data_IF_580048167188
#
_entry.id   IF_580048167188
#
_cell.length_a   1.000
_cell.length_b   1.000
_cell.length_c   1.000
_cell.angle_alpha   90.00
_cell.angle_beta   90.00
_cell.angle_gamma   90.00
#
_symmetry.space_group_name_H-M   'P 1'
#
loop_
_entity.id
_entity.type
_entity.pdbx_description
1 polymer ?
#
# COMPACT_ATOMS: atom_id res chain seq x y z
N UNK A 1 -21.46 -24.71 5.30
CA UNK A 1 -21.46 -23.56 5.48
C UNK A 1 -20.38 -23.30 6.27
N UNK A 2 -18.87 -22.95 6.16
CA UNK A 2 -17.96 -21.94 6.94
C UNK A 2 -18.48 -21.05 7.04
N UNK A 3 -18.30 -20.67 8.40
CA UNK A 3 -18.82 -19.42 9.07
C UNK A 3 -17.49 -17.92 8.37
N UNK A 4 -17.87 -17.71 7.78
CA UNK A 4 -16.73 -16.06 7.53
C UNK A 4 -16.27 -15.74 8.81
N UNK A 5 -14.91 -15.93 9.41
CA UNK A 5 -13.99 -15.69 10.18
C UNK A 5 -13.43 -14.45 10.29
N UNK A 6 -13.35 -13.12 10.72
CA UNK A 6 -12.35 -11.77 10.15
C UNK A 6 -11.16 -12.42 9.98
N UNK A 7 -9.89 -11.72 9.00
CA UNK A 7 -8.67 -11.83 9.53
C UNK A 7 -8.31 -11.55 11.12
N UNK A 8 -7.18 -11.86 11.82
CA UNK A 8 -6.99 -11.58 12.82
C UNK A 8 -6.50 -9.95 13.11
N UNK A 9 -7.02 -8.98 13.69
CA UNK A 9 -6.95 -7.74 14.37
C UNK A 9 -6.39 -7.07 15.51
N UNK A 10 -6.25 -8.52 16.44
CA UNK A 10 -5.55 -8.46 17.59
C UNK A 10 -4.86 -9.72 18.00
N UNK A 11 -3.87 -9.88 18.94
CA UNK A 11 -3.56 -10.79 19.61
C UNK A 11 -3.93 -12.18 19.83
N UNK A 12 -4.88 -11.86 20.67
CA UNK A 12 -6.04 -12.70 20.92
C UNK A 12 -7.09 -13.65 19.75
N UNK A 13 -7.08 -13.06 18.98
CA UNK A 13 -7.71 -13.52 17.73
C UNK A 13 -6.78 -14.10 17.47
N UNK A 14 -5.65 -13.39 17.01
CA UNK A 14 -4.49 -14.60 16.58
C UNK A 14 -4.18 -16.40 17.44
N UNK A 15 -3.83 -15.38 18.73
CA UNK A 15 -4.15 -16.88 19.76
C UNK A 15 -4.57 -17.98 19.40
N UNK A 16 -5.97 -17.43 19.09
CA UNK A 16 -7.51 -18.67 19.21
C UNK A 16 -7.45 -19.27 17.50
N UNK A 17 -6.44 -18.41 17.00
CA UNK A 17 -6.15 -19.68 15.09
C UNK A 17 -4.81 -20.48 16.02
N UNK A 18 -4.42 -21.03 17.36
CA UNK A 18 -3.46 -21.78 17.30
C UNK A 18 -1.87 -20.44 16.57
N UNK A 19 -2.14 -19.56 16.44
CA UNK A 19 -1.34 -18.81 15.65
C UNK A 19 0.35 -18.58 16.83
N UNK A 20 1.19 -18.34 16.63
CA UNK A 20 2.30 -18.00 17.42
C UNK A 20 3.08 -17.26 17.15
N UNK A 21 2.87 -17.05 15.38
CA UNK A 21 3.65 -15.78 15.24
C UNK A 21 2.47 -15.37 13.27
N UNK A 22 2.36 -14.94 12.78
CA UNK A 22 1.99 -14.06 11.60
C UNK A 22 3.14 -14.09 10.08
N UNK A 23 2.66 -14.40 8.96
CA UNK A 23 3.73 -14.29 7.70
C UNK A 23 4.03 -12.52 7.25
N UNK A 24 2.17 -12.38 7.31
CA UNK A 24 2.10 -11.08 6.91
C UNK A 24 1.40 -10.12 8.17
N UNK A 25 1.75 -8.73 8.13
CA UNK A 25 0.63 -7.38 8.85
C UNK A 25 0.85 -6.71 7.94
N UNK A 26 -1.22 -6.73 7.77
CA UNK A 26 -1.37 -5.61 6.43
C UNK A 26 -1.64 -4.48 7.89
N UNK A 27 -1.32 -2.95 7.39
CA UNK A 27 -1.18 -2.27 7.70
C UNK A 27 -1.98 -1.19 7.22
N UNK A 28 -3.15 -0.19 8.03
CA UNK A 28 -4.05 0.29 7.02
C UNK A 28 -4.46 1.68 7.38
N UNK A 29 -4.24 2.88 7.05
CA UNK A 29 -4.62 3.99 7.31
C UNK A 29 -6.60 4.15 7.53
N UNK A 30 -7.15 2.90 7.03
CA UNK A 30 -8.60 3.09 7.18
C UNK A 30 -9.60 2.08 8.44
N UNK A 31 -10.33 1.97 8.88
CA UNK A 31 -11.05 0.95 9.88
C UNK A 31 -10.50 -0.46 9.18
N UNK A 32 -10.35 -1.24 10.20
CA UNK A 32 -10.76 -2.77 9.14
C UNK A 32 -12.13 -3.24 8.90
N UNK A 33 -12.69 -2.99 7.83
CA UNK A 33 -13.44 -3.60 6.97
C UNK A 33 -13.25 -4.62 5.91
N UNK A 34 -13.87 -5.98 6.36
CA UNK A 34 -13.48 -6.92 5.84
C UNK A 34 -14.57 -7.42 4.63
N UNK A 35 -14.43 -6.43 3.69
CA UNK A 35 -15.31 -6.84 1.76
C UNK A 35 -14.80 -6.44 1.14
N UNK A 36 -15.10 -7.19 0.10
CA UNK A 36 -14.14 -7.20 -1.19
C UNK A 36 -14.35 -5.52 -2.42
N UNK A 37 -14.79 -5.04 -1.52
CA UNK A 37 -14.86 -3.18 -1.83
C UNK A 37 -13.82 -2.26 -0.95
N UNK A 38 -12.38 -3.09 -0.08
CA UNK A 38 -11.60 -2.58 0.18
C UNK A 38 -10.20 -3.43 0.13
N UNK A 39 -8.90 -2.72 -0.47
CA UNK A 39 -8.29 -2.79 -0.54
C UNK A 39 -7.53 -4.30 0.00
N UNK A 40 -7.01 -3.64 1.20
CA UNK A 40 -6.31 -4.22 2.19
C UNK A 40 -7.44 -5.55 2.83
N UNK A 41 -8.52 -5.65 2.60
CA UNK A 41 -9.23 -6.85 2.74
C UNK A 41 -9.43 -7.70 1.38
N UNK A 42 -9.43 -7.25 0.57
CA UNK A 42 -8.96 -8.52 -0.90
C UNK A 42 -7.92 -8.60 -0.98
N UNK A 43 -6.81 -8.34 -0.32
CA UNK A 43 -5.09 -8.68 -0.37
C UNK A 43 -4.90 -9.72 0.90
N UNK A 44 -5.63 -9.30 1.76
CA UNK A 44 -5.60 -9.99 3.62
C UNK A 44 -6.12 -11.59 3.07
N UNK A 45 -7.38 -11.86 2.48
CA UNK A 45 -8.02 -12.75 1.59
C UNK A 45 -7.45 -13.42 0.88
N UNK A 46 -6.75 -12.84 -0.19
CA UNK A 46 -6.28 -13.14 -1.32
C UNK A 46 -4.90 -14.20 -1.05
N UNK A 47 -4.33 -12.89 0.59
CA UNK A 47 -2.64 -14.19 0.83
C UNK A 47 -3.35 -15.14 1.54
N UNK A 48 -4.29 -15.05 2.69
CA UNK A 48 -4.79 -16.21 3.65
C UNK A 48 -5.54 -17.31 2.55
N UNK A 49 -5.95 -16.94 1.15
CA UNK A 49 -5.92 -18.43 0.31
C UNK A 49 -5.49 -19.06 -0.09
N UNK A 50 -3.84 -18.16 -0.08
CA UNK A 50 -3.05 -19.33 -0.46
C UNK A 50 -1.93 -19.18 0.44
N UNK A 51 -2.56 -19.54 1.65
CA UNK A 51 -1.78 -20.61 3.02
C UNK A 51 -1.13 -19.68 4.12
N UNK A 52 -0.78 -17.86 3.89
CA UNK A 52 -0.74 -17.33 4.31
C UNK A 52 -1.45 -16.80 5.81
N UNK A 53 -0.64 -16.52 7.12
CA UNK A 53 -1.35 -16.03 8.35
C UNK A 53 -0.79 -14.68 8.07
N UNK A 54 -2.53 -13.87 8.26
CA UNK A 54 -1.99 -12.81 7.84
C UNK A 54 -2.87 -12.36 9.21
N UNK A 55 -2.28 -10.93 9.49
CA UNK A 55 -3.06 -9.74 10.39
C UNK A 55 -3.03 -8.43 10.19
N UNK A 56 -4.23 -7.82 10.46
CA UNK A 56 -4.73 -6.48 9.96
C UNK A 56 -4.47 -5.88 11.03
N UNK A 57 -3.46 -4.62 10.93
CA UNK A 57 -3.52 -3.66 12.07
C UNK A 57 -3.96 -2.10 11.37
N UNK A 58 -5.36 -1.81 11.83
CA UNK A 58 -5.90 -0.87 11.34
C UNK A 58 -5.52 0.35 12.02
N UNK A 59 -5.84 1.51 11.56
CA UNK A 59 -5.34 2.96 12.05
C UNK A 59 -4.27 2.62 13.49
N UNK A 60 -3.32 2.16 13.31
CA UNK A 60 -2.44 2.37 14.69
C UNK A 60 -1.99 3.51 15.06
N UNK A 61 -1.99 3.74 16.12
CA UNK A 61 -1.00 4.70 16.72
C UNK A 61 0.07 5.34 15.83
N UNK A 62 0.23 6.80 15.58
CA UNK A 62 1.41 6.92 14.75
C UNK A 62 2.55 7.92 15.39
N UNK A 63 2.47 8.09 16.77
CA UNK A 63 3.46 8.91 17.96
C UNK A 63 4.42 7.99 18.19
N UNK A 64 4.32 6.73 18.34
CA UNK A 64 5.03 5.61 18.80
C UNK A 64 4.88 3.89 18.12
N UNK A 65 6.08 3.16 18.14
CA UNK A 65 6.35 1.97 17.50
C UNK A 65 5.46 0.66 17.68
N UNK A 66 4.62 1.22 19.09
CA UNK A 66 4.12 -0.15 19.75
C UNK A 66 3.21 -1.25 19.08
N UNK A 67 2.44 -0.17 18.13
CA UNK A 67 1.11 -1.02 17.98
C UNK A 67 1.81 -1.70 16.50
N UNK A 68 2.91 -1.28 16.10
CA UNK A 68 3.50 -2.44 14.84
C UNK A 68 4.54 -3.39 15.72
N UNK A 69 4.29 -3.90 16.95
CA UNK A 69 4.84 -4.81 17.70
C UNK A 69 3.87 -5.93 18.44
N UNK A 70 2.61 -5.32 18.06
CA UNK A 70 1.51 -6.18 18.14
C UNK A 70 1.51 -7.64 17.95
N UNK A 71 1.25 -8.15 17.07
CA UNK A 71 1.22 -9.46 16.91
C UNK A 71 3.01 -10.09 16.51
N UNK A 72 4.07 -9.23 17.19
CA UNK A 72 5.09 -10.10 16.93
C UNK A 72 5.93 -9.50 16.06
N UNK A 73 6.79 -10.21 15.62
CA UNK A 73 7.60 -9.65 13.96
C UNK A 73 6.93 -10.78 13.42
N UNK A 74 6.43 -10.22 12.31
CA UNK A 74 6.13 -10.88 10.79
C UNK A 74 6.95 -11.71 10.34
N UNK A 75 6.77 -12.49 9.84
CA UNK A 75 7.91 -13.92 9.39
C UNK A 75 8.55 -13.53 8.01
N UNK A 76 7.24 -12.75 6.66
CA UNK A 76 7.50 -12.12 5.72
C UNK A 76 8.01 -10.65 5.42
N UNK A 77 6.83 -9.84 5.99
CA UNK A 77 6.75 -8.26 5.83
C UNK A 77 5.89 -7.80 6.36
N UNK A 78 6.21 -6.58 6.34
CA UNK A 78 4.69 -5.35 6.52
C UNK A 78 4.37 -4.58 5.21
N UNK A 79 2.96 -5.16 5.01
CA UNK A 79 2.10 -4.36 3.73
C UNK A 79 1.28 -3.61 4.13
N UNK A 80 2.22 -1.98 3.63
CA UNK A 80 1.04 -1.17 3.81
C UNK A 80 0.65 0.13 2.79
N UNK A 81 -0.71 0.05 3.20
CA UNK A 81 -1.37 1.34 2.88
C UNK A 81 -1.81 2.46 3.61
N UNK A 82 -2.01 3.84 2.77
CA UNK A 82 -3.12 4.98 3.41
C UNK A 82 -4.46 4.58 3.73
N UNK A 83 -4.66 3.42 2.83
CA UNK A 83 -6.28 2.83 2.80
C UNK A 83 -6.94 3.12 1.55
N UNK A 84 -8.26 3.29 1.44
CA UNK A 84 -9.08 3.34 -0.02
C UNK A 84 -9.04 4.77 -0.27
N UNK A 85 -8.21 5.51 0.10
CA UNK A 85 -8.14 7.55 -0.04
C UNK A 85 -6.29 7.45 0.01
N UNK A 86 -5.71 8.25 -0.58
CA UNK A 86 -4.74 9.18 -0.05
C UNK A 86 -5.01 9.93 1.21
N UNK A 87 -3.66 9.69 2.31
CA UNK A 87 -4.48 10.41 3.34
C UNK A 87 -3.98 11.73 3.50
N UNK A 88 -3.84 12.25 2.73
CA UNK A 88 -3.76 13.55 2.29
C UNK A 88 -5.36 14.15 1.58
N UNK A 89 -5.76 13.26 0.86
CA UNK A 89 -6.91 13.73 0.31
C UNK A 89 -8.09 13.48 1.06
N UNK A 90 -7.69 12.52 2.40
CA UNK A 90 -8.38 12.26 3.34
C UNK A 90 -8.72 13.56 4.03
N UNK A 91 -7.69 13.84 4.91
CA UNK A 91 -7.56 14.89 5.67
C UNK A 91 -7.80 16.44 5.07
N UNK A 92 -7.90 16.85 4.19
CA UNK A 92 -7.91 17.58 3.65
C UNK A 92 -8.55 18.00 2.04
N UNK A 93 -9.79 19.29 1.94
CA UNK A 93 -10.52 19.44 0.64
C UNK A 93 -9.65 19.81 -0.40
N UNK A 94 -9.93 20.04 -1.67
CA UNK A 94 -9.27 20.18 -2.57
C UNK A 94 -8.81 21.64 -2.15
N UNK A 95 -9.46 22.72 -1.45
CA UNK A 95 -9.20 23.62 -1.14
C UNK A 95 -8.31 24.04 -0.45
N UNK A 96 -7.78 23.07 0.56
CA UNK A 96 -6.82 22.62 1.51
C UNK A 96 -7.21 22.75 3.31
N UNK A 97 -8.11 22.91 2.93
CA UNK A 97 -9.35 23.05 4.69
C UNK A 97 -9.15 21.24 5.01
N UNK A 98 -8.53 21.22 6.41
CA UNK A 98 -9.12 20.23 7.56
C UNK A 98 -10.43 19.54 7.20
N UNK A 99 -10.63 18.36 7.17
CA UNK A 99 -12.04 17.76 7.37
C UNK A 99 -12.17 17.72 9.00
N UNK A 100 -13.70 17.30 8.79
CA UNK A 100 -13.68 17.32 10.16
C UNK A 100 -14.35 15.88 10.18
N UNK A 101 -14.96 15.31 8.82
CA UNK A 101 -15.26 13.70 9.21
C UNK A 101 -14.08 12.94 8.21
N UNK A 102 -13.76 11.65 8.29
CA UNK A 102 -13.62 11.06 7.56
C UNK A 102 -14.17 9.72 7.13
N UNK A 103 -14.99 8.93 6.54
CA UNK A 103 -16.09 7.91 6.28
C UNK A 103 -15.26 6.47 6.18
N UNK A 104 -14.06 6.47 6.17
CA UNK A 104 -13.25 5.40 6.79
C UNK A 104 -12.71 5.28 7.86
N UNK A 105 -13.26 6.15 8.78
CA UNK A 105 -12.81 6.04 10.12
C UNK A 105 -13.83 5.62 10.99
N UNK A 106 -13.88 4.69 12.53
CA UNK A 106 -14.76 4.38 13.38
C UNK A 106 -15.42 5.67 13.59
N UNK A 107 -16.80 5.52 13.81
CA UNK A 107 -17.84 6.81 14.01
C UNK A 107 -17.66 8.07 12.94
N UNK A 108 -16.85 8.03 11.93
CA UNK A 108 -16.56 9.22 11.17
C UNK A 108 -15.82 9.89 11.82
N UNK A 109 -14.72 9.82 13.15
CA UNK A 109 -14.24 10.33 13.32
C UNK A 109 -12.55 10.44 13.12
N UNK A 110 -12.05 11.40 12.47
CA UNK A 110 -10.60 11.56 11.69
C UNK A 110 -9.57 11.39 13.31
N UNK A 111 -9.99 11.87 14.52
CA UNK A 111 -8.91 11.59 15.80
C UNK A 111 -9.15 10.44 16.59
N UNK A 112 -7.75 10.27 17.15
CA UNK A 112 -8.05 9.45 18.48
C UNK A 112 -8.43 10.26 19.75
N UNK A 113 -9.70 10.06 20.22
CA UNK A 113 -10.39 10.40 21.20
C UNK A 113 -10.85 11.68 20.70
N UNK A 114 -11.31 12.58 21.76
CA UNK A 114 -12.15 14.19 21.52
C UNK A 114 -11.59 15.53 20.79
N UNK A 115 -10.03 15.03 20.74
CA UNK A 115 -9.65 16.45 21.09
C UNK A 115 -9.00 16.38 19.46
N UNK A 116 -9.26 17.98 18.50
CA UNK A 116 -9.08 18.03 17.26
C UNK A 116 -7.44 18.54 16.75
N UNK A 117 -6.79 17.86 17.33
CA UNK A 117 -4.97 17.63 17.15
C UNK A 117 -4.96 16.39 15.54
N UNK A 118 -3.90 17.69 14.99
CA UNK A 118 -3.40 16.67 13.76
C UNK A 118 -2.47 15.50 14.27
N UNK A 119 -1.80 15.96 15.55
CA UNK A 119 -1.35 14.86 15.92
C UNK A 119 -1.53 13.60 16.47
N UNK A 120 -3.51 13.85 16.48
CA UNK A 120 -3.85 12.68 16.77
C UNK A 120 -5.39 11.99 15.82
N UNK A 121 -4.45 12.35 14.59
CA UNK A 121 -5.23 11.85 13.47
C UNK A 121 -4.99 10.20 13.34
N UNK A 122 -6.24 9.94 13.15
CA UNK A 122 -5.95 8.16 13.07
C UNK A 122 -5.16 7.81 11.73
N UNK A 123 -5.46 8.60 10.72
CA UNK A 123 -4.83 8.76 9.31
C UNK A 123 -3.68 9.61 9.40
N UNK A 124 -2.72 9.84 9.54
CA UNK A 124 -1.40 10.84 9.62
C UNK A 124 -1.53 11.16 8.17
N UNK A 125 -1.16 12.17 8.01
CA UNK A 125 -0.54 12.93 6.81
C UNK A 125 0.28 12.09 6.11
N UNK A 126 0.57 11.80 4.81
CA UNK A 126 1.60 10.86 3.84
C UNK A 126 1.55 9.13 4.69
N UNK A 127 0.40 8.33 5.22
CA UNK A 127 0.28 7.51 5.79
C UNK A 127 1.74 6.59 5.67
N UNK A 128 1.31 6.36 4.09
CA UNK A 128 2.34 5.23 4.11
C UNK A 128 4.06 5.77 4.34
N UNK A 129 4.17 6.57 4.43
CA UNK A 129 5.92 6.88 5.11
C UNK A 129 5.73 7.02 6.28
N UNK A 130 4.77 7.14 6.99
CA UNK A 130 4.87 7.73 8.61
C UNK A 130 4.85 5.87 9.33
N UNK A 131 3.82 4.68 8.82
CA UNK A 131 3.51 3.87 8.97
C UNK A 131 5.24 3.22 8.47
N UNK A 132 5.62 3.49 7.52
CA UNK A 132 6.74 2.70 7.35
C UNK A 132 7.84 2.78 7.98
N UNK A 133 8.28 4.08 8.61
CA UNK A 133 9.02 3.91 9.55
C UNK A 133 8.68 3.78 10.87
N UNK A 134 7.85 3.73 11.28
CA UNK A 134 7.53 3.05 12.55
C UNK A 134 7.03 1.43 12.63
N UNK A 135 6.91 1.10 11.52
CA UNK A 135 6.95 -0.56 11.11
C UNK A 135 8.75 -1.09 11.20
N UNK A 136 9.96 0.13 10.55
CA UNK A 136 10.80 -0.22 10.84
C UNK A 136 11.68 -0.03 12.34
N UNK A 137 10.71 1.04 12.78
CA UNK A 137 11.36 1.29 14.55
C UNK A 137 11.14 0.08 15.18
N UNK A 138 9.84 -0.58 14.76
CA UNK A 138 9.20 -1.79 15.89
C UNK A 138 10.29 -3.09 15.45
N UNK A 139 10.79 -2.92 13.92
CA UNK A 139 11.09 -4.46 13.45
C UNK A 139 11.93 -3.92 12.82
N UNK A 140 13.56 -3.89 12.96
CA UNK A 140 14.49 -3.02 12.17
C UNK A 140 14.67 -4.37 10.44
N UNK A 141 14.75 -5.50 10.77
CA UNK A 141 15.22 -6.46 9.80
C UNK A 141 13.93 -6.83 8.85
N UNK A 142 12.48 -6.26 9.48
CA UNK A 142 11.20 -6.80 8.72
C UNK A 142 11.49 -6.13 7.30
N UNK A 143 11.33 -6.79 5.81
CA UNK A 143 10.67 -5.64 4.71
C UNK A 143 9.61 -5.23 4.94
N UNK A 144 9.54 -3.81 4.23
CA UNK A 144 8.32 -3.14 4.19
C UNK A 144 7.88 -2.72 2.73
N UNK A 145 6.71 -3.67 2.53
CA UNK A 145 6.32 -3.39 0.83
C UNK A 145 4.98 -2.69 1.12
N UNK A 146 4.80 -1.56 0.37
CA UNK A 146 4.24 -0.33 -0.04
C UNK A 146 2.95 -0.47 -1.12
N UNK A 147 1.67 -0.58 -1.00
CA UNK A 147 0.82 -0.45 -1.99
C UNK A 147 -0.43 0.63 -1.44
N UNK A 148 -1.57 0.71 -2.28
CA UNK A 148 -2.68 0.69 -2.48
C UNK A 148 -2.37 2.67 -3.04
N UNK A 149 -3.32 3.36 -3.35
CA UNK A 149 -4.19 4.37 -4.48
C UNK A 149 -2.51 5.47 -3.63
N UNK A 150 -1.87 5.63 -2.86
CA UNK A 150 -1.10 6.35 -2.04
C UNK A 150 0.10 6.19 -2.47
N UNK A 151 1.08 5.23 -2.21
CA UNK A 151 1.76 4.70 -3.03
C UNK A 151 2.05 4.75 -4.50
N UNK A 152 0.86 3.77 -5.05
CA UNK A 152 1.18 3.91 -6.61
C UNK A 152 1.18 5.09 -7.62
N UNK A 153 0.46 5.82 -7.16
CA UNK A 153 0.19 7.45 -7.99
C UNK A 153 1.48 7.80 -7.23
N UNK A 154 2.50 8.02 -6.68
CA UNK A 154 3.51 8.38 -6.55
C UNK A 154 5.03 7.41 -6.56
N UNK A 155 4.64 6.76 -7.60
CA UNK A 155 6.18 5.82 -7.89
C UNK A 155 7.52 6.63 -8.08
N UNK A 156 7.42 8.11 -8.75
CA UNK A 156 8.39 8.42 -9.26
C UNK A 156 8.36 9.95 -8.57
N UNK A 157 9.16 10.79 -9.14
CA UNK A 157 8.95 12.50 -8.94
C UNK A 157 7.81 12.94 -8.53
N UNK A 158 6.79 13.48 -7.77
CA UNK A 158 5.47 13.75 -8.13
C UNK A 158 5.36 15.23 -7.46
N UNK A 159 4.22 15.62 -7.79
CA UNK A 159 4.01 17.22 -7.19
C UNK A 159 2.95 16.59 -5.87
N UNK A 160 3.46 17.46 -4.63
CA UNK A 160 2.57 17.21 -3.81
C UNK A 160 1.91 18.54 -2.83
N UNK A 161 0.12 18.51 -3.55
CA UNK A 161 -0.58 20.04 -3.56
C UNK A 161 -0.58 20.38 -2.20
N UNK A 162 -0.45 19.68 -0.98
CA UNK A 162 -0.83 20.27 0.32
C UNK A 162 0.43 20.80 0.15
N UNK A 163 2.00 20.57 0.48
CA UNK A 163 3.01 21.39 0.52
C UNK A 163 3.36 22.24 -0.97
N UNK A 164 2.63 22.21 -2.02
CA UNK A 164 3.29 22.93 -3.18
C UNK A 164 4.37 22.80 -3.43
N UNK A 165 5.25 21.54 -3.59
CA UNK A 165 6.35 21.44 -4.08
C UNK A 165 6.42 19.88 -4.74
N UNK A 166 7.62 19.53 -5.13
CA UNK A 166 8.11 18.69 -5.83
C UNK A 166 8.69 17.81 -4.74
N UNK A 167 8.17 16.33 -4.45
CA UNK A 167 8.40 15.32 -3.28
C UNK A 167 9.24 14.08 -4.52
N UNK A 168 10.13 13.34 -4.24
CA UNK A 168 11.09 11.98 -4.40
C UNK A 168 9.49 10.74 -4.70
N UNK A 169 10.08 9.69 -5.14
CA UNK A 169 9.39 8.78 -4.71
C UNK A 169 8.63 8.43 -3.48
N UNK A 170 7.66 7.66 -3.14
CA UNK A 170 7.20 7.62 -1.98
C UNK A 170 7.96 6.18 -0.99
N UNK A 171 8.17 5.31 -2.17
CA UNK A 171 9.34 4.34 -2.00
C UNK A 171 10.31 4.78 -1.61
N UNK A 172 11.39 5.88 -2.23
CA UNK A 172 12.73 6.73 -1.82
C UNK A 172 12.41 6.80 -0.22
N UNK A 173 11.44 8.14 -0.29
CA UNK A 173 11.10 8.81 1.05
C UNK A 173 10.79 7.84 2.34
N UNK A 174 9.59 7.16 1.80
CA UNK A 174 9.45 5.80 3.15
C UNK A 174 10.81 4.51 3.17
N UNK A 175 11.89 4.93 2.55
CA UNK A 175 13.01 3.87 2.45
C UNK A 175 12.72 2.53 2.38
N UNK A 176 10.99 1.99 2.03
CA UNK A 176 10.61 0.92 2.12
C UNK A 176 11.47 -0.26 0.88
N UNK A 177 11.34 -1.65 0.64
CA UNK A 177 12.05 -2.29 -0.28
C UNK A 177 11.26 -2.78 -1.05
N UNK A 178 10.14 -2.49 -1.21
CA UNK A 178 9.28 -2.67 -2.55
C UNK A 178 8.03 -1.95 -2.11
N UNK A 179 7.69 -1.34 -3.67
CA UNK A 179 6.05 -0.50 -3.86
C UNK A 179 5.40 -1.46 -4.96
N UNK A 180 4.17 -1.88 -4.51
CA UNK A 180 3.57 -2.46 -5.62
C UNK A 180 2.64 -1.56 -6.13
N UNK A 181 1.99 -1.71 -7.65
CA UNK A 181 1.66 -0.69 -8.28
C UNK A 181 0.38 -1.31 -9.06
N UNK A 182 -0.59 -0.42 -9.22
CA UNK A 182 -1.86 -1.09 -10.06
C UNK A 182 -2.63 -2.11 -9.32
N UNK A 183 -2.61 -3.21 -10.41
CA UNK A 183 -3.49 -3.97 -9.20
C UNK A 183 -2.63 -5.17 -8.49
N UNK A 184 -2.23 -5.45 -7.18
CA UNK A 184 -1.15 -5.84 -6.47
C UNK A 184 -1.30 -7.25 -6.02
N UNK A 185 -2.47 -8.49 -6.70
CA UNK A 185 -2.54 -9.78 -5.76
C UNK A 185 -1.51 -10.24 -6.65
N UNK A 186 -1.24 -10.53 -8.10
CA UNK A 186 -0.07 -11.50 -8.05
C UNK A 186 1.24 -10.95 -7.88
N UNK A 187 1.08 -9.70 -7.36
CA UNK A 187 2.78 -9.17 -7.25
C UNK A 187 3.20 -9.26 -5.40
N UNK A 188 1.97 -9.19 -5.06
CA UNK A 188 1.91 -9.09 -3.12
C UNK A 188 2.13 -10.85 -2.70
N UNK A 189 1.64 -11.60 -3.76
CA UNK A 189 1.67 -13.17 -3.55
C UNK A 189 3.15 -13.31 -4.09
N UNK A 190 3.20 -12.93 -5.04
CA UNK A 190 4.98 -13.27 -5.58
C UNK A 190 6.27 -12.33 -4.43
N UNK A 191 5.91 -11.70 -4.16
CA UNK A 191 6.47 -11.11 -3.01
C UNK A 191 6.39 -12.51 -1.82
N UNK A 192 5.16 -12.38 -0.96
CA UNK A 192 5.62 -13.02 -0.51
C UNK A 192 6.41 -14.84 -0.51
N UNK A 193 5.90 -15.62 -1.45
CA UNK A 193 6.47 -16.68 -2.00
C UNK A 193 7.85 -16.16 -2.15
N UNK A 194 8.34 -15.52 -2.71
CA UNK A 194 9.81 -14.78 -2.73
C UNK A 194 10.52 -14.86 -1.26
N UNK A 195 9.98 -13.61 -0.29
CA UNK A 195 10.66 -14.10 0.96
C UNK A 195 10.45 -15.45 1.60
N UNK A 196 9.43 -15.88 1.21
CA UNK A 196 9.02 -17.31 2.24
C UNK A 196 10.59 -18.13 1.13
N UNK A 197 10.89 -17.85 0.22
CA UNK A 197 12.04 -18.97 0.01
C UNK A 197 13.10 -18.40 0.22
N UNK A 198 13.01 -17.26 0.91
CA UNK A 198 14.93 -16.54 0.74
C UNK A 198 15.27 -15.82 -0.03
N UNK A 199 13.96 -15.42 -1.41
CA UNK A 199 14.78 -14.77 -2.59
C UNK A 199 14.59 -13.45 -2.35
N UNK A 200 15.39 -12.47 -3.50
CA UNK A 200 15.24 -10.86 -3.56
C UNK A 200 13.66 -10.78 -3.92
N UNK A 201 12.97 -9.56 -3.83
CA UNK A 201 11.90 -8.93 -4.75
C UNK A 201 12.20 -8.00 -5.66
N UNK A 202 13.36 -8.37 -6.56
CA UNK A 202 13.62 -7.12 -7.43
C UNK A 202 13.16 -8.16 -9.06
N UNK A 203 12.41 -7.65 -9.64
CA UNK A 203 12.07 -8.30 -11.17
C UNK A 203 10.63 -8.87 -11.06
N UNK A 204 9.82 -8.31 -9.97
CA UNK A 204 8.52 -8.82 -9.62
C UNK A 204 7.71 -7.41 -10.56
N UNK A 205 6.84 -8.22 -11.41
CA UNK A 205 5.64 -7.45 -12.67
C UNK A 205 4.55 -6.75 -11.02
N UNK A 206 4.60 -5.67 -11.75
CA UNK A 206 3.82 -4.69 -11.30
C UNK A 206 4.42 -4.19 -9.70
N UNK A 207 6.03 -3.85 -10.00
CA UNK A 207 6.40 -3.27 -8.72
C UNK A 207 7.52 -2.53 -8.96
N UNK A 208 7.82 -1.78 -7.93
CA UNK A 208 8.85 -0.50 -7.97
C UNK A 208 10.08 -1.09 -7.00
N UNK A 209 11.09 -0.65 -7.07
CA UNK A 209 12.35 -1.17 -6.18
C UNK A 209 13.28 0.08 -6.14
N UNK A 210 14.05 0.28 -5.48
CA UNK A 210 14.99 1.02 -4.76
C UNK A 210 16.23 0.44 -5.60
N UNK A 211 17.45 0.77 -6.45
CA UNK A 211 18.95 0.44 -6.36
C UNK A 211 19.75 1.21 -6.63
N UNK A 212 21.23 1.18 -5.82
CA UNK A 212 22.06 1.53 -5.80
C UNK A 212 22.73 1.57 -7.49
N UNK A 213 23.79 2.59 -7.17
CA UNK A 213 24.50 2.64 -8.35
C UNK A 213 25.13 1.08 -9.36
N UNK A 214 25.73 0.40 -7.93
CA UNK A 214 26.15 -0.66 -7.69
C UNK A 214 25.05 -1.87 -8.20
N UNK A 215 23.60 -1.85 -7.56
CA UNK A 215 22.68 -2.94 -7.83
C UNK A 215 22.38 -2.57 -9.28
N UNK A 216 22.32 -1.41 -10.19
CA UNK A 216 21.89 -1.08 -11.03
C UNK A 216 22.38 -1.17 -12.09
N UNK A 217 24.23 -1.60 -12.02
CA UNK A 217 25.10 -2.36 -13.14
C UNK A 217 25.19 -3.80 -13.01
N UNK A 218 24.53 -4.68 -11.46
CA UNK A 218 24.75 -5.77 -11.89
C UNK A 218 23.18 -6.23 -12.60
N UNK A 219 21.98 -5.21 -12.68
CA UNK A 219 21.00 -5.86 -13.63
C UNK A 219 21.21 -6.06 -15.22
N UNK A 220 20.94 -7.18 -15.38
CA UNK A 220 20.91 -8.17 -16.43
C UNK A 220 19.63 -7.59 -17.48
N UNK A 221 19.61 -6.84 -18.52
CA UNK A 221 18.65 -6.74 -19.26
C UNK A 221 18.71 -6.85 -20.40
N UNK A 222 17.25 -7.73 -21.20
CA UNK A 222 17.48 -7.94 -22.64
C UNK A 222 17.36 -6.50 -23.51
N UNK A 223 16.66 -5.68 -22.66
CA UNK A 223 16.63 -4.79 -23.45
C UNK A 223 16.70 -2.86 -22.45
N UNK A 224 17.46 -2.25 -22.48
CA UNK A 224 17.71 -1.15 -21.43
C UNK A 224 16.39 -0.43 -20.77
N UNK A 225 16.14 -0.55 -19.97
CA UNK A 225 14.79 0.41 -19.27
C UNK A 225 14.86 2.08 -20.12
N UNK A 226 13.74 2.47 -20.17
CA UNK A 226 13.24 4.05 -20.66
C UNK A 226 13.73 4.81 -19.10
N UNK A 227 14.48 5.80 -19.50
CA UNK A 227 15.25 6.60 -18.53
C UNK A 227 13.92 8.01 -18.46
N UNK A 228 13.52 8.10 -17.21
CA UNK A 228 12.83 9.11 -17.25
C UNK A 228 13.98 10.34 -16.71
N UNK A 229 13.40 11.88 -16.67
CA UNK A 229 13.65 12.94 -16.29
C UNK A 229 14.04 12.72 -15.12
N UNK A 230 15.55 13.01 -14.30
CA UNK A 230 16.18 12.91 -13.13
C UNK A 230 15.21 13.38 -11.66
N UNK A 231 15.44 13.53 -10.72
CA UNK A 231 15.25 14.04 -9.71
C UNK A 231 16.54 15.89 -9.84
N UNK A 232 17.20 15.91 -10.31
CA UNK A 232 18.07 17.01 -10.73
C UNK A 232 17.60 17.96 -12.01
N UNK A 233 17.28 16.81 -12.95
CA UNK A 233 17.26 17.98 -14.56
C UNK A 233 15.23 18.24 -13.75
N UNK A 234 14.50 17.77 -13.20
CA UNK A 234 13.17 18.11 -12.79
C UNK A 234 13.41 19.09 -11.98
N UNK A 235 14.47 19.69 -11.16
CA UNK A 235 14.67 20.86 -10.17
C UNK A 235 15.36 21.90 -10.67
N UNK A 236 16.61 21.44 -11.58
CA UNK A 236 16.61 22.59 -12.86
C UNK A 236 15.55 23.01 -13.88
N UNK A 237 14.99 22.22 -14.27
CA UNK A 237 13.52 22.76 -15.26
C UNK A 237 12.38 21.78 -15.25
N UNK A 238 11.77 22.95 -14.91
CA UNK A 238 10.08 21.94 -14.59
C UNK A 238 9.62 21.68 -15.46
N UNK A 239 9.79 22.02 -16.96
CA UNK A 239 9.64 21.23 -17.92
C UNK A 239 9.29 19.42 -18.00
N UNK A 240 10.79 18.98 -17.47
CA UNK A 240 10.90 17.84 -17.46
C UNK A 240 10.05 16.98 -16.55
N UNK A 241 9.34 17.20 -15.76
CA UNK A 241 8.50 16.98 -14.81
C UNK A 241 7.26 16.53 -15.56
N UNK A 242 6.85 17.53 -16.58
CA UNK A 242 5.64 17.57 -17.69
C UNK A 242 6.37 16.24 -18.42
N UNK A 243 7.40 15.83 -19.28
CA UNK A 243 7.97 15.04 -19.96
C UNK A 243 7.68 13.68 -18.86
N UNK A 244 8.59 12.96 -17.75
CA UNK A 244 8.31 12.68 -17.29
C UNK A 244 6.74 11.44 -16.73
N UNK A 245 5.90 12.42 -16.42
CA UNK A 245 4.53 12.72 -16.25
C UNK A 245 3.69 11.78 -17.63
N UNK A 246 4.23 12.82 -18.69
CA UNK A 246 3.47 12.53 -19.85
C UNK A 246 4.28 10.81 -20.40
N UNK A 247 5.40 10.44 -20.53
CA UNK A 247 6.15 9.05 -20.53
C UNK A 247 5.70 8.22 -19.57
N UNK A 248 5.33 8.51 -18.42
CA UNK A 248 4.65 7.42 -17.26
C UNK A 248 3.11 6.82 -17.87
N UNK A 249 2.59 8.18 -18.32
CA UNK A 249 0.83 8.17 -18.63
C UNK A 249 1.25 7.78 -19.75
N UNK A 250 1.82 7.75 -20.65
CA UNK A 250 1.96 6.92 -22.23
C UNK A 250 2.38 5.23 -22.32
N UNK A 251 2.82 4.87 -21.27
CA UNK A 251 3.80 3.41 -21.23
C UNK A 251 2.31 2.69 -20.24
N UNK A 252 1.99 3.31 -19.16
CA UNK A 252 0.88 2.78 -18.69
C UNK A 252 0.00 2.54 -19.56
N UNK A 253 -1.05 3.72 -20.47
CA UNK A 253 -2.04 3.54 -21.22
C UNK A 253 -1.60 2.03 -22.05
N UNK A 254 -0.27 1.96 -22.96
CA UNK A 254 0.29 1.06 -23.83
C UNK A 254 0.46 -0.25 -22.89
N UNK A 255 0.22 -0.59 -21.63
CA UNK A 255 0.60 -1.54 -21.26
C UNK A 255 2.19 -2.14 -21.23
N UNK A 256 2.62 -1.12 -21.88
CA UNK A 256 4.15 -1.27 -22.29
C UNK A 256 4.98 -2.48 -21.26
N UNK A 257 5.72 -3.54 -22.16
CA UNK A 257 7.06 -4.33 -21.48
C UNK A 257 8.02 -3.47 -21.01
N UNK A 258 8.22 -2.20 -21.34
CA UNK A 258 9.77 -1.68 -20.93
C UNK A 258 9.69 -1.27 -20.27
N UNK A 259 10.76 -1.31 -18.75
CA UNK A 259 10.60 -0.74 -17.52
C UNK A 259 11.59 0.53 -17.54
N UNK A 260 10.43 1.25 -16.88
CA UNK A 260 11.18 2.59 -16.04
C UNK A 260 12.05 2.80 -15.05
N UNK A 261 13.13 3.62 -15.71
CA UNK A 261 13.98 4.13 -14.87
C UNK A 261 14.01 5.94 -14.31
N UNK A 262 14.29 6.10 -12.89
CA UNK A 262 14.45 7.28 -13.16
C UNK A 262 15.60 7.66 -11.49
N UNK A 263 16.74 8.34 -12.08
CA UNK A 263 17.64 8.31 -10.84
C UNK A 263 16.71 10.01 -9.87
N UNK A 264 17.47 9.69 -8.31
CA UNK A 264 16.20 10.13 -7.61
C UNK A 264 17.27 10.35 -6.31
N UNK A 265 17.96 11.40 -6.51
CA UNK A 265 19.50 12.05 -5.40
C UNK A 265 20.54 10.56 -5.47
N UNK A 266 20.84 10.11 -4.51
CA UNK A 266 21.78 9.09 -4.26
C UNK A 266 21.24 7.80 -4.91
N UNK A 267 19.81 7.26 -5.29
CA UNK A 267 19.23 6.27 -5.38
C UNK A 267 18.91 6.50 -7.43
N UNK A 268 18.36 5.08 -7.55
CA UNK A 268 17.70 4.81 -8.80
C UNK A 268 16.14 4.05 -8.29
N UNK A 269 15.19 4.64 -8.77
CA UNK A 269 13.70 4.12 -8.71
C UNK A 269 13.63 3.16 -9.96
N UNK A 270 13.04 1.99 -10.13
CA UNK A 270 13.14 1.30 -10.95
C UNK A 270 11.79 0.36 -10.80
N UNK A 271 11.00 0.96 -11.84
CA UNK A 271 9.41 0.11 -12.21
C UNK A 271 9.36 -1.01 -13.07
N UNK A 272 9.17 -1.81 -12.95
CA UNK A 272 8.79 -3.14 -13.85
C UNK A 272 7.94 -2.81 -14.22
N UNK A 273 7.59 -3.94 -15.42
CA UNK A 273 6.22 -4.06 -16.09
C UNK A 273 5.23 -3.95 -15.54
N UNK A 274 4.45 -3.66 -15.97
CA UNK A 274 2.80 -4.04 -15.12
C UNK A 274 2.61 -5.54 -14.73
N UNK A 275 1.80 -6.09 -13.81
CA UNK A 275 1.42 -7.13 -13.69
C UNK A 275 0.41 -7.94 -14.53
N UNK A 276 0.19 -8.78 -15.14
CA UNK A 276 -0.88 -9.18 -15.86
C UNK A 276 -2.17 -9.25 -15.10
N UNK A 277 -2.91 -8.66 -15.78
CA UNK A 277 -3.96 -8.76 -14.90
C UNK A 277 -5.08 -9.61 -14.40
N UNK A 278 -5.61 -9.84 -13.86
CA UNK A 278 -6.16 -11.51 -13.28
C UNK A 278 -7.32 -11.76 -13.81
N UNK A 279 -7.33 -13.14 -14.71
CA UNK A 279 -8.20 -14.09 -15.29
C UNK A 279 -9.73 -13.74 -14.41
N UNK A 280 -10.38 -13.88 -15.58
CA UNK A 280 -11.77 -14.12 -14.81
C UNK A 280 -12.16 -15.37 -14.02
N UNK A 281 -11.28 -16.33 -14.07
CA UNK A 281 -11.67 -17.31 -13.24
C UNK A 281 -11.09 -16.81 -11.79
N UNK A 282 -9.92 -16.14 -11.83
CA UNK A 282 -8.76 -15.71 -10.57
C UNK A 282 -9.88 -14.35 -10.05
N UNK A 283 -10.73 -14.06 -10.49
CA UNK A 283 -10.97 -12.68 -10.66
C UNK A 283 -12.43 -13.02 -9.87
N UNK A 284 -13.36 -14.41 -10.70
CA UNK A 284 -14.25 -15.10 -9.76
C UNK A 284 -13.99 -15.55 -8.19
N UNK A 285 -12.88 -15.98 -8.21
CA UNK A 285 -12.10 -17.25 -7.17
C UNK A 285 -11.96 -16.01 -6.06
N UNK A 286 -11.41 -14.72 -6.24
CA UNK A 286 -11.03 -13.49 -5.26
C UNK A 286 -12.26 -13.17 -4.78
N UNK A 287 -13.36 -13.13 -5.43
CA UNK A 287 -14.82 -12.34 -4.96
C UNK A 287 -15.67 -13.68 -4.09
N UNK A 288 -15.00 -14.47 -4.92
CA UNK A 288 -16.04 -15.97 -3.72
C UNK A 288 -14.96 -16.36 -2.36
N UNK A 289 -14.22 -15.79 -2.39
CA UNK A 289 -13.56 -15.63 -0.96
C UNK A 289 -14.52 -15.53 -0.04
N UNK A 290 -14.24 -16.09 1.37
CA UNK A 290 -14.96 -15.86 2.72
C UNK A 290 -14.94 -14.55 3.45
N UNK A 291 -15.12 -13.53 2.84
CA UNK A 291 -15.40 -12.42 3.61
C UNK A 291 -16.91 -12.11 4.66
N UNK A 292 -16.33 -11.34 5.28
CA UNK A 292 -17.43 -11.08 6.35
C UNK A 292 -18.54 -10.42 6.24
N UNK A 293 -17.81 -9.66 5.28
CA UNK A 293 -19.03 -8.73 4.17
C UNK A 293 -19.23 -7.45 5.84
N UNK A 294 -18.72 -7.15 7.05
CA UNK A 294 -18.40 -6.61 7.56
C UNK A 294 -17.61 -5.78 8.29
N UNK A 295 -17.63 -4.49 8.88
CA UNK A 295 -16.77 -3.69 9.86
C UNK A 295 -16.14 -4.95 11.06
N UNK A 296 -14.84 -5.17 11.27
CA UNK A 296 -14.52 -5.64 12.30
C UNK A 296 -14.95 -5.29 13.51
N UNK A 297 -15.33 -5.91 14.61
CA UNK A 297 -16.41 -5.61 16.32
C UNK A 297 -15.35 -4.17 17.19
N UNK A 298 -13.98 -4.60 16.72
CA UNK A 298 -13.64 -3.25 17.37
C UNK A 298 -13.54 -1.51 16.66
N UNK A 299 -13.96 -2.26 15.04
CA UNK A 299 -14.17 -0.27 14.48
C UNK A 299 -15.41 0.06 14.78
N UNK A 300 -16.23 -0.90 15.19
CA UNK A 300 -17.70 -0.29 15.56
C UNK A 300 -18.61 0.44 14.05
N UNK A 301 -19.34 1.29 14.39
CA UNK A 301 -20.09 1.78 13.17
C UNK A 301 -19.09 2.50 11.74
N UNK A 302 -18.73 2.00 10.86
CA UNK A 302 -17.87 3.10 9.90
C UNK A 302 -18.48 3.68 8.74
N UNK A 303 -19.13 4.93 8.88
CA UNK A 303 -19.85 5.54 7.11
C UNK A 303 -19.70 4.89 6.22
N UNK A 304 -18.25 4.77 5.56
CA UNK A 304 -18.25 3.91 4.70
C UNK A 304 -18.94 2.81 3.84
N UNK A 305 -18.89 1.70 5.01
CA UNK A 305 -19.85 0.71 5.12
C UNK A 305 -21.00 0.30 5.15
N UNK A 306 -21.37 1.99 5.48
CA UNK A 306 -22.76 1.93 5.51
C UNK A 306 -23.45 2.43 4.04
N UNK A 307 -22.68 2.79 3.13
CA UNK A 307 -22.90 3.19 1.96
C UNK A 307 -22.82 1.60 1.23
N UNK A 308 -21.95 0.66 1.43
CA UNK A 308 -21.52 -0.33 0.25
C UNK A 308 -21.60 -1.80 0.78
N UNK A 309 -22.79 -1.31 2.18
CA UNK A 309 -23.16 -2.90 2.62
C UNK A 309 -24.49 -3.68 1.82
N UNK A 310 -25.28 -3.05 0.84
CA UNK A 310 -25.87 -3.20 0.35
C UNK A 310 -25.61 -3.38 -1.06
N UNK A 311 -24.57 -2.93 -1.83
CA UNK A 311 -24.24 -2.61 -2.94
C UNK A 311 -23.61 -3.89 -3.93
N UNK A 312 -23.57 -3.64 -5.15
CA UNK A 312 -22.68 -5.42 -5.82
C UNK A 312 -22.00 -4.68 -6.78
N UNK A 313 -20.31 -5.00 -6.87
CA UNK A 313 -19.88 -4.95 -7.40
C UNK A 313 -19.73 -5.09 -8.68
N UNK A 314 -20.05 -4.03 -9.90
CA UNK A 314 -20.58 -4.13 -11.34
C UNK A 314 -19.29 -3.67 -12.21
N UNK A 315 -18.12 -2.50 -11.36
CA UNK A 315 -16.60 -2.91 -12.01
C UNK A 315 -15.24 -3.03 -11.47
N UNK A 316 -14.48 -3.01 -11.67
CA UNK A 316 -13.27 -3.51 -11.00
C UNK A 316 -11.94 -2.70 -11.59
N UNK A 317 -11.33 -1.63 -11.07
CA UNK A 317 -10.04 -1.02 -11.57
C UNK A 317 -10.10 0.65 -11.47
N UNK A 318 -9.54 0.82 -10.97
CA UNK A 318 -8.87 2.58 -11.35
C UNK A 318 -8.29 3.15 -12.18
N UNK A 319 -7.91 4.14 -12.79
CA UNK A 319 -6.81 4.50 -13.63
C UNK A 319 -5.31 4.50 -12.58
N UNK A 320 -4.10 3.87 -12.42
CA UNK A 320 -3.21 4.25 -11.59
C UNK A 320 -2.27 3.33 -12.04
#
# INVERSE_FOLDING_TARGET
>A
MTIARFLPATRAEMAERGWDAVDVVLVSGDAYIDHPSFGIALIGRWLEAHGLRVAVLAQPRHDRPDDFARFGRPRLFFGITAGNLDSVVANYSGNARVRDQDDYSPGGNPYFGSVRDKAQRRRPDRASIVYANLARAACADVPVVLGGLEASLRRFVHFDYQQAKLRGSLLTDAKADLLVYGMGEHAVLTAAQRLAAGQGLAGIAGTCVRLSDRELVEQQWSEPPLRLPSWEEINQDRRHFLTAERTIDQQARAFAQTPLLQRQQAMWVLQQPPAAPLTTAELDRLHGLPFCRAPHPTAGDVPAYRMIRHSITIVRGCNG
#
